data_IF_571916103602
#
_entry.id   IF_571916103602
#
_cell.length_a   1.000
_cell.length_b   1.000
_cell.length_c   1.000
_cell.angle_alpha   90.00
_cell.angle_beta   90.00
_cell.angle_gamma   90.00
#
_symmetry.space_group_name_H-M   'P 1'
#
loop_
_entity.id
_entity.type
_entity.pdbx_description
1 polymer ?
#
# COMPACT_ATOMS: atom_id res chain seq x y z
N UNK A 1 -36.78 22.86 61.42
CA UNK A 1 -36.81 21.40 61.16
C UNK A 1 -36.43 21.68 59.77
N UNK A 2 -35.22 20.77 59.45
CA UNK A 2 -35.15 19.26 58.90
C UNK A 2 -36.34 18.99 57.53
N UNK A 3 -36.06 18.42 57.02
CA UNK A 3 -34.72 17.41 56.53
C UNK A 3 -34.23 17.60 54.82
N UNK A 4 -32.96 16.68 55.07
CA UNK A 4 -32.56 16.17 53.53
C UNK A 4 -33.19 15.57 52.70
N UNK A 5 -32.89 15.37 51.58
CA UNK A 5 -32.10 14.01 50.60
C UNK A 5 -31.35 14.60 48.96
N UNK A 6 -29.94 14.49 49.26
CA UNK A 6 -29.04 13.43 48.76
C UNK A 6 -29.49 13.12 47.46
N UNK A 7 -29.41 13.10 46.36
CA UNK A 7 -27.64 13.02 46.25
C UNK A 7 -27.37 12.22 44.82
N UNK A 8 -27.49 12.92 43.82
CA UNK A 8 -25.82 12.08 42.60
C UNK A 8 -25.47 12.97 41.23
N UNK A 9 -24.39 13.25 41.95
CA UNK A 9 -23.57 13.59 40.72
C UNK A 9 -23.62 12.36 39.57
N UNK A 10 -23.53 13.16 38.02
CA UNK A 10 -23.33 12.16 37.09
C UNK A 10 -22.89 13.15 36.03
N UNK A 11 -21.66 13.73 36.52
CA UNK A 11 -20.44 14.55 35.32
C UNK A 11 -19.66 12.91 35.39
N UNK A 12 -19.00 13.14 34.14
CA UNK A 12 -18.64 11.97 33.46
C UNK A 12 -19.24 10.87 33.18
N UNK A 13 -19.43 10.30 32.19
CA UNK A 13 -19.14 9.09 31.13
C UNK A 13 -19.51 8.91 29.87
N UNK A 14 -18.68 9.47 28.77
CA UNK A 14 -18.84 9.09 27.33
C UNK A 14 -17.21 9.37 27.07
N UNK A 15 -16.45 8.55 27.44
CA UNK A 15 -14.75 8.68 27.28
C UNK A 15 -14.30 7.28 27.49
N UNK A 16 -15.13 5.94 27.00
CA UNK A 16 -14.72 5.19 27.12
C UNK A 16 -14.90 4.27 25.80
N UNK A 17 -15.11 4.86 24.67
CA UNK A 17 -14.51 4.23 23.47
C UNK A 17 -13.16 2.74 22.95
N UNK A 18 -12.20 3.13 23.94
CA UNK A 18 -11.42 2.04 24.18
C UNK A 18 -11.80 1.16 22.68
N UNK A 19 -11.23 1.19 22.19
CA UNK A 19 -10.86 0.51 20.51
C UNK A 19 -11.13 -1.37 20.85
N UNK A 20 -12.24 -1.84 20.27
CA UNK A 20 -12.60 -2.57 19.40
C UNK A 20 -11.97 -2.39 17.73
N UNK A 21 -10.71 -2.93 17.07
CA UNK A 21 -10.55 -2.38 16.12
C UNK A 21 -11.45 -2.88 14.52
N UNK A 22 -12.11 -3.77 15.01
CA UNK A 22 -13.32 -4.46 14.38
C UNK A 22 -14.57 -4.00 13.56
N UNK A 23 -14.52 -2.73 15.04
CA UNK A 23 -16.52 -2.54 14.84
C UNK A 23 -16.10 -0.63 14.54
N UNK A 24 -15.93 -0.43 13.38
CA UNK A 24 -15.61 0.65 12.47
C UNK A 24 -14.57 1.10 11.98
N UNK A 25 -13.90 0.31 10.94
CA UNK A 25 -12.80 -0.20 10.56
C UNK A 25 -13.63 0.43 8.61
N UNK A 26 -13.21 1.97 8.27
CA UNK A 26 -13.68 1.94 7.08
C UNK A 26 -12.79 0.59 6.12
N UNK A 27 -13.71 0.69 4.76
CA UNK A 27 -13.64 -0.09 3.63
C UNK A 27 -12.23 0.06 3.18
N UNK A 28 -11.59 0.72 2.97
CA UNK A 28 -10.22 0.94 2.92
C UNK A 28 -9.26 0.79 3.76
N UNK A 29 -9.60 0.52 5.87
CA UNK A 29 -8.70 0.41 6.53
C UNK A 29 -8.87 -1.99 6.55
N UNK A 30 -9.96 -1.81 6.06
CA UNK A 30 -9.86 -3.56 5.88
C UNK A 30 -9.33 -4.10 4.60
N UNK A 31 -9.02 -3.11 3.70
CA UNK A 31 -8.65 -3.64 2.29
C UNK A 31 -6.77 -3.71 2.29
N UNK A 32 -6.33 -2.48 3.29
CA UNK A 32 -5.33 -2.40 4.00
C UNK A 32 -4.57 -3.24 4.64
N UNK A 33 -5.60 -3.89 5.64
CA UNK A 33 -5.20 -5.09 6.67
C UNK A 33 -5.17 -6.49 5.84
N UNK A 34 -6.04 -6.64 4.77
CA UNK A 34 -5.69 -8.09 3.65
C UNK A 34 -4.23 -7.69 2.97
N UNK A 35 -3.82 -6.76 3.17
CA UNK A 35 -2.42 -6.56 2.34
C UNK A 35 -1.26 -7.30 3.28
N UNK A 36 -1.57 -6.65 4.17
CA UNK A 36 -0.67 -6.95 5.52
C UNK A 36 -0.74 -8.65 6.48
N UNK A 37 -2.09 -8.99 5.97
CA UNK A 37 -2.06 -10.41 6.04
C UNK A 37 -1.64 -11.45 5.11
N UNK A 38 -1.23 -10.68 3.44
CA UNK A 38 -0.52 -11.59 3.28
C UNK A 38 1.02 -11.34 2.80
N UNK A 39 1.84 -10.56 4.00
CA UNK A 39 3.38 -10.91 4.07
C UNK A 39 3.90 -9.64 3.45
N UNK A 40 3.24 -8.72 2.88
CA UNK A 40 3.41 -7.37 2.37
C UNK A 40 4.48 -6.44 2.39
N UNK A 41 5.78 -6.57 1.83
CA UNK A 41 6.60 -5.84 1.97
C UNK A 41 6.56 -4.33 1.38
N UNK A 42 6.44 -3.47 2.25
CA UNK A 42 6.32 -2.09 2.13
C UNK A 42 7.91 -0.93 1.72
N UNK A 43 8.19 -0.45 0.85
CA UNK A 43 9.35 0.35 0.08
C UNK A 43 9.48 1.36 -0.52
N UNK A 44 10.52 2.33 -0.21
CA UNK A 44 10.60 3.28 -1.79
C UNK A 44 12.00 3.37 -1.93
N UNK A 45 11.77 3.30 -3.60
CA UNK A 45 13.17 3.43 -4.59
C UNK A 45 13.75 4.70 -3.92
N UNK A 46 14.66 4.56 -4.82
CA UNK A 46 16.07 5.28 -4.89
C UNK A 46 15.28 7.07 -5.72
N UNK A 47 14.41 7.04 -5.71
CA UNK A 47 13.00 8.71 -6.50
C UNK A 47 12.47 8.77 -5.44
N UNK A 48 12.42 7.90 -4.21
CA UNK A 48 10.99 8.20 -3.12
C UNK A 48 9.75 7.62 -3.17
N UNK A 49 10.10 6.95 -4.99
CA UNK A 49 8.49 6.56 -5.32
C UNK A 49 8.04 5.42 -4.50
N UNK A 50 6.87 4.91 -3.80
CA UNK A 50 6.18 3.87 -3.01
C UNK A 50 5.96 2.69 -3.82
N UNK A 51 6.51 1.39 -3.41
CA UNK A 51 6.16 0.39 -3.98
C UNK A 51 5.83 -0.78 -2.96
N UNK A 52 5.05 -1.64 -3.30
CA UNK A 52 4.57 -3.10 -2.82
C UNK A 52 5.20 -4.29 -3.08
N UNK A 53 5.45 -5.41 -2.30
CA UNK A 53 5.56 -6.49 -2.50
C UNK A 53 4.86 -6.98 -2.24
N UNK A 54 4.04 -8.26 -2.63
CA UNK A 54 3.35 -8.92 -2.09
C UNK A 54 3.10 -10.34 -2.84
N UNK A 55 2.83 -11.72 -1.90
CA UNK A 55 3.14 -12.83 -2.73
C UNK A 55 1.43 -13.27 -3.66
N UNK A 56 1.72 -13.79 -4.69
CA UNK A 56 0.21 -13.91 -5.11
C UNK A 56 0.54 -15.36 -5.77
N UNK A 57 -0.19 -16.52 -5.45
CA UNK A 57 -0.02 -17.97 -6.12
C UNK A 57 1.33 -18.00 -6.05
N UNK A 58 2.01 -18.28 -5.05
CA UNK A 58 4.31 -17.99 -4.43
C UNK A 58 4.55 -17.30 -5.23
N UNK A 59 4.23 -16.37 -6.18
CA UNK A 59 5.20 -15.74 -6.75
C UNK A 59 5.01 -14.27 -6.24
N UNK A 60 6.25 -13.89 -5.50
CA UNK A 60 6.31 -11.98 -5.29
C UNK A 60 6.18 -11.12 -6.73
N UNK A 61 5.08 -10.33 -6.39
CA UNK A 61 5.31 -9.27 -7.49
C UNK A 61 5.13 -8.08 -6.42
N UNK A 62 5.86 -7.00 -7.48
CA UNK A 62 6.22 -5.71 -6.95
C UNK A 62 5.55 -4.61 -7.79
N UNK A 63 4.83 -3.96 -7.19
CA UNK A 63 4.03 -3.08 -7.67
C UNK A 63 4.11 -1.13 -7.34
N UNK A 64 4.56 -0.53 -8.28
CA UNK A 64 4.36 0.97 -7.96
C UNK A 64 2.81 1.58 -7.42
N UNK A 65 2.58 1.83 -6.35
CA UNK A 65 1.45 2.44 -5.25
C UNK A 65 0.71 3.12 -6.23
N UNK A 66 0.83 3.78 -7.06
CA UNK A 66 0.22 4.55 -7.96
C UNK A 66 0.31 4.01 -9.64
N UNK A 67 0.28 3.25 -10.16
CA UNK A 67 0.24 2.28 -11.10
C UNK A 67 -1.39 1.79 -10.83
N UNK A 68 -2.16 2.00 -12.45
CA UNK A 68 -3.08 1.59 -12.85
C UNK A 68 -3.09 -0.07 -12.52
N UNK A 69 -1.78 -0.85 -12.76
CA UNK A 69 -1.62 -2.19 -12.38
C UNK A 69 -2.21 -2.65 -10.57
N UNK A 70 -1.82 -1.78 -9.84
CA UNK A 70 -1.91 -1.86 -8.31
C UNK A 70 -3.42 -1.45 -8.14
N UNK A 71 -3.51 -0.67 -8.69
CA UNK A 71 -4.99 -0.09 -8.42
C UNK A 71 -5.91 -1.64 -9.20
N UNK A 72 -5.68 -1.75 -9.99
CA UNK A 72 -6.72 -3.26 -10.52
C UNK A 72 -6.27 -4.24 -9.63
N UNK A 73 -5.41 -4.69 -9.08
CA UNK A 73 -5.00 -5.70 -8.12
C UNK A 73 -6.33 -5.80 -6.85
N UNK A 74 -6.25 -4.04 -6.75
CA UNK A 74 -6.75 -3.66 -5.17
C UNK A 74 -8.19 -4.18 -5.64
N UNK A 75 -8.37 -3.92 -6.09
CA UNK A 75 -10.67 -3.78 -7.32
C UNK A 75 -10.34 -5.58 -6.93
N UNK A 76 -9.47 -6.56 -7.67
CA UNK A 76 -9.79 -7.97 -7.83
C UNK A 76 -9.86 -8.54 -5.88
N UNK A 77 -8.58 -7.65 -5.67
CA UNK A 77 -8.54 -8.36 -3.69
C UNK A 77 -9.75 -8.25 -3.26
N UNK A 78 -10.71 -6.56 -3.47
CA UNK A 78 -11.56 -6.09 -2.97
C UNK A 78 -12.70 -7.28 -3.32
N UNK A 79 -13.04 -7.49 -4.37
CA UNK A 79 -14.30 -8.16 -5.19
C UNK A 79 -14.23 -9.46 -4.68
N UNK A 80 -12.78 -10.11 -4.92
CA UNK A 80 -12.88 -11.42 -4.20
C UNK A 80 -13.18 -11.71 -2.46
N UNK A 81 -12.47 -10.80 -2.42
CA UNK A 81 -13.06 -10.84 -0.40
C UNK A 81 -14.49 -10.58 0.02
N UNK A 82 -15.01 -9.61 -0.67
CA UNK A 82 -16.18 -8.72 0.15
C UNK A 82 -17.24 -8.93 -1.22
N UNK A 83 -17.23 -9.95 -2.21
CA UNK A 83 -17.88 -10.62 -3.19
C UNK A 83 -19.10 -8.63 -3.38
N UNK A 84 -18.29 -7.39 -3.76
CA UNK A 84 -18.86 -6.01 -3.83
C UNK A 84 -17.64 -5.45 -4.56
N UNK A 85 -18.30 -4.97 -5.64
CA UNK A 85 -17.36 -3.65 -5.98
C UNK A 85 -17.08 -2.35 -5.24
N UNK A 86 -15.80 -2.04 -5.42
CA UNK A 86 -15.46 -1.27 -4.25
C UNK A 86 -15.35 -0.03 -4.79
N UNK A 87 -15.95 1.39 -4.13
CA UNK A 87 -15.82 2.52 -4.73
C UNK A 87 -14.72 3.09 -5.23
N UNK A 88 -14.54 4.36 -5.70
CA UNK A 88 -13.20 5.05 -6.28
C UNK A 88 -12.02 5.50 -4.72
N UNK A 89 -12.86 6.12 -3.69
CA UNK A 89 -12.84 6.76 -2.43
C UNK A 89 -11.92 5.15 -1.83
N UNK A 90 -12.78 3.90 -1.51
CA UNK A 90 -11.73 3.06 -0.66
C UNK A 90 -10.72 2.63 -1.60
N UNK A 91 -10.57 2.54 -3.07
CA UNK A 91 -9.26 2.11 -3.70
C UNK A 91 -7.89 3.20 -3.34
N UNK A 92 -8.27 4.89 -3.60
CA UNK A 92 -7.68 5.80 -3.58
C UNK A 92 -7.23 5.83 -2.26
N UNK A 93 -7.52 5.90 -1.03
CA UNK A 93 -7.39 5.73 0.42
C UNK A 93 -6.66 4.80 0.95
N UNK A 94 -6.86 3.77 0.29
CA UNK A 94 -6.00 2.25 0.85
C UNK A 94 -4.79 2.68 -0.27
N UNK A 95 -4.55 2.94 -1.22
CA UNK A 95 -3.72 3.51 -2.11
C UNK A 95 -2.59 4.56 -0.88
N UNK A 96 -3.25 5.56 -0.69
CA UNK A 96 -2.53 6.47 0.63
C UNK A 96 -2.12 6.02 1.98
N UNK A 97 -2.77 4.99 2.52
CA UNK A 97 -2.25 3.78 3.65
C UNK A 97 -1.29 3.23 2.94
N UNK A 98 -1.00 2.83 1.84
CA UNK A 98 -0.08 1.88 1.04
C UNK A 98 1.51 3.09 1.13
N UNK A 99 0.75 3.70 0.28
CA UNK A 99 1.93 4.77 0.42
C UNK A 99 2.34 5.51 1.51
N UNK A 100 1.89 6.03 2.56
CA UNK A 100 2.09 6.39 3.68
C UNK A 100 3.17 5.01 4.88
N UNK A 101 2.41 3.74 4.19
CA UNK A 101 3.49 2.72 5.03
C UNK A 101 4.78 2.54 4.23
N UNK A 102 4.86 2.54 2.88
CA UNK A 102 6.24 2.87 2.11
C UNK A 102 7.35 3.81 2.85
N UNK A 103 6.51 5.26 2.63
CA UNK A 103 7.23 6.72 3.39
C UNK A 103 7.66 5.87 4.45
N UNK A 104 7.64 5.58 5.24
CA UNK A 104 7.88 5.15 6.86
C UNK A 104 8.40 4.37 7.10
N UNK A 105 8.75 3.18 6.00
CA UNK A 105 9.42 2.05 5.85
C UNK A 105 11.24 3.25 5.56
N UNK A 106 11.48 3.42 6.90
CA UNK A 106 12.83 4.23 6.25
C UNK A 106 14.15 2.96 6.48
N UNK A 107 13.83 1.74 6.27
CA UNK A 107 15.05 0.29 6.14
C UNK A 107 15.00 0.11 4.74
N UNK A 108 14.55 -0.03 3.95
CA UNK A 108 13.94 -0.68 2.63
C UNK A 108 14.25 0.46 1.36
N UNK A 109 15.20 1.49 2.02
CA UNK A 109 14.79 1.87 0.15
C UNK A 109 15.77 1.03 -0.51
N UNK A 110 15.06 0.56 -1.87
CA UNK A 110 15.35 -0.71 -3.01
C UNK A 110 15.86 0.19 -4.23
N UNK A 111 17.07 0.15 -4.51
CA UNK A 111 17.43 0.67 -5.53
C UNK A 111 17.12 0.15 -6.66
N UNK A 112 16.46 0.48 -7.48
CA UNK A 112 15.70 0.22 -9.19
C UNK A 112 16.59 0.97 -10.32
N UNK A 113 16.86 0.15 -11.16
CA UNK A 113 17.37 0.55 -12.34
C UNK A 113 16.31 1.09 -13.49
N UNK A 114 15.51 2.11 -13.03
CA UNK A 114 14.06 2.48 -13.70
C UNK A 114 14.49 2.90 -15.24
N UNK A 115 15.47 3.31 -15.71
CA UNK A 115 16.04 3.78 -16.80
C UNK A 115 16.04 3.47 -18.22
N UNK A 116 15.17 2.90 -18.65
CA UNK A 116 15.31 2.51 -19.88
C UNK A 116 15.43 3.46 -21.18
N UNK A 117 16.17 3.79 -21.72
CA UNK A 117 15.44 3.99 -22.74
C UNK A 117 15.71 3.03 -24.22
N UNK A 118 14.81 3.10 -25.06
CA UNK A 118 14.32 3.09 -26.57
C UNK A 118 15.22 3.32 -27.54
N UNK A 119 15.80 1.94 -27.92
CA UNK A 119 17.13 2.88 -29.08
C UNK A 119 16.88 1.82 -30.58
N UNK A 120 16.40 2.51 -31.14
CA UNK A 120 15.79 1.77 -32.45
C UNK A 120 14.58 0.65 -32.25
N UNK A 121 14.42 -0.45 -33.25
CA UNK A 121 12.77 -0.54 -32.84
C UNK A 121 12.97 -2.10 -31.62
N UNK A 122 14.41 -2.74 -31.74
CA UNK A 122 14.15 -4.31 -30.57
C UNK A 122 15.23 -3.81 -29.62
N UNK A 123 16.35 -2.25 -29.21
CA UNK A 123 17.26 -2.48 -28.27
C UNK A 123 16.28 -1.64 -27.09
N UNK A 124 16.61 -2.18 -25.86
CA UNK A 124 16.30 -1.51 -24.58
C UNK A 124 17.79 -1.20 -23.53
N UNK A 125 18.20 -0.16 -23.61
CA UNK A 125 19.40 0.30 -22.82
C UNK A 125 19.26 0.43 -21.23
N UNK A 126 19.51 -0.28 -20.55
CA UNK A 126 18.87 -0.39 -18.92
C UNK A 126 20.86 0.49 -18.57
N UNK A 127 20.67 1.58 -17.84
CA UNK A 127 20.83 3.04 -17.01
C UNK A 127 21.34 1.75 -15.51
N UNK A 128 22.52 1.85 -15.58
CA UNK A 128 23.52 0.93 -14.37
C UNK A 128 23.98 1.92 -13.70
N UNK A 129 24.56 3.06 -13.73
CA UNK A 129 25.62 4.03 -13.34
C UNK A 129 25.18 5.20 -14.13
N UNK A 130 25.87 6.16 -14.01
CA UNK A 130 26.26 7.28 -14.90
C UNK A 130 26.92 6.98 -15.68
N UNK A 131 26.75 7.19 -17.15
CA UNK A 131 27.42 6.96 -17.96
C UNK A 131 27.45 5.54 -18.47
N UNK A 132 26.98 4.97 -17.56
CA UNK A 132 26.88 3.30 -18.15
C UNK A 132 25.72 2.49 -18.37
N UNK A 133 25.31 2.07 -19.33
CA UNK A 133 23.99 1.42 -19.86
C UNK A 133 24.30 0.30 -20.25
N UNK A 134 23.46 -1.26 -20.10
CA UNK A 134 24.06 -2.12 -20.80
C UNK A 134 22.47 -2.37 -21.76
N UNK A 135 22.94 -2.73 -22.92
CA UNK A 135 21.72 -3.52 -24.23
C UNK A 135 20.89 -4.48 -23.55
N UNK A 136 20.15 -4.27 -23.82
CA UNK A 136 19.00 -5.99 -23.77
C UNK A 136 18.79 -5.99 -25.21
N UNK A 137 19.18 -6.76 -25.79
CA UNK A 137 18.57 -7.31 -27.22
C UNK A 137 17.61 -8.77 -26.83
N UNK A 138 17.18 -9.16 -28.31
CA UNK A 138 16.25 -10.46 -28.16
C UNK A 138 17.24 -11.66 -27.82
N UNK A 139 18.55 -11.55 -27.92
CA UNK A 139 19.65 -12.66 -27.95
C UNK A 139 19.85 -12.72 -26.32
N UNK A 140 19.61 -11.55 -25.75
CA UNK A 140 20.00 -10.98 -24.36
C UNK A 140 20.94 -10.11 -23.96
N UNK A 141 21.78 -9.83 -22.81
CA UNK A 141 22.53 -8.60 -22.46
C UNK A 141 23.71 -8.83 -22.88
N UNK A 142 24.19 -7.90 -23.51
CA UNK A 142 25.26 -7.42 -24.39
C UNK A 142 26.01 -6.05 -23.80
#
# INVERSE_FOLDING_TARGET
MSNNKSLSDDRTDNNNRRNNPSQGATQATRLFHLLSDRDAKYFVDNQNEPYIEIEIDGTRKVYRVNDSKFKSYLKTLFYDTFEGIPNNTTINDTMGFVSARADMSNDESREFFNRVASVGQNAYEYQIEEGKAVQISETGWI
#
